data_IF_101265735948
#
_entry.id   IF_101265735948
#
_cell.length_a   1.000
_cell.length_b   1.000
_cell.length_c   1.000
_cell.angle_alpha   90.00
_cell.angle_beta   90.00
_cell.angle_gamma   90.00
#
_symmetry.space_group_name_H-M   'P 1'
#
loop_
_entity.id
_entity.type
_entity.pdbx_description
1 polymer ?
#
# COMPACT_ATOMS: atom_id res chain seq x y z
N UNK A 1 10.33 -10.61 -21.78
CA UNK A 1 10.17 -9.57 -20.46
C UNK A 1 10.32 -8.26 -21.23
N UNK A 2 9.14 -7.53 -20.32
CA UNK A 2 8.65 -6.45 -21.65
C UNK A 2 9.61 -5.00 -20.38
N UNK A 3 10.14 -4.99 -21.25
CA UNK A 3 11.33 -3.74 -20.21
C UNK A 3 10.57 -2.48 -20.84
N UNK A 4 9.62 -2.14 -21.75
CA UNK A 4 8.97 -1.18 -22.98
C UNK A 4 8.10 -0.86 -21.78
N UNK A 5 7.64 -0.75 -21.02
CA UNK A 5 6.36 0.11 -20.56
C UNK A 5 6.52 0.49 -19.23
N UNK A 6 7.94 0.22 -18.56
CA UNK A 6 8.25 0.98 -17.37
C UNK A 6 9.09 2.17 -17.58
N UNK A 7 7.92 3.54 -17.27
CA UNK A 7 8.37 4.62 -17.32
C UNK A 7 9.80 4.67 -16.38
N UNK A 8 11.37 5.04 -17.65
CA UNK A 8 12.52 5.56 -17.62
C UNK A 8 12.85 6.39 -16.53
N UNK A 9 11.87 7.10 -15.65
CA UNK A 9 12.43 8.25 -14.62
C UNK A 9 12.75 7.53 -13.55
N UNK A 10 11.27 6.84 -12.79
CA UNK A 10 11.13 6.58 -11.85
C UNK A 10 11.45 4.46 -11.81
N UNK A 11 12.14 4.01 -12.68
CA UNK A 11 12.61 2.56 -12.36
C UNK A 11 14.09 2.99 -11.48
N UNK A 12 14.37 1.95 -11.11
CA UNK A 12 15.49 2.04 -10.34
C UNK A 12 15.71 0.76 -9.58
N UNK A 13 17.23 0.23 -10.16
CA UNK A 13 17.81 -1.15 -9.58
C UNK A 13 18.10 -0.85 -8.23
N UNK A 14 18.66 0.26 -7.77
CA UNK A 14 18.48 0.05 -6.05
C UNK A 14 17.51 -0.41 -5.61
N UNK A 15 17.55 -0.87 -4.36
CA UNK A 15 15.98 -1.27 -3.61
C UNK A 15 15.76 -0.08 -2.38
N UNK A 16 14.61 0.41 -2.31
CA UNK A 16 14.16 0.85 -1.24
C UNK A 16 14.26 -0.19 0.39
N UNK A 17 15.22 0.87 0.94
CA UNK A 17 15.44 0.32 2.29
C UNK A 17 14.69 0.32 3.64
N UNK A 18 14.13 -0.08 3.75
CA UNK A 18 12.88 0.05 5.28
C UNK A 18 13.13 -0.96 6.17
N UNK A 19 13.35 -0.53 7.36
CA UNK A 19 13.74 -1.05 8.39
C UNK A 19 14.94 -2.27 8.58
N UNK A 20 15.64 -1.87 7.69
CA UNK A 20 16.77 -2.97 7.33
C UNK A 20 16.61 -3.83 6.42
N UNK A 21 15.27 -4.28 5.45
CA UNK A 21 14.87 -5.13 4.56
C UNK A 21 15.22 -4.40 3.31
N UNK A 22 15.56 -5.05 2.53
CA UNK A 22 15.53 -4.10 0.93
C UNK A 22 14.02 -4.78 -0.01
N UNK A 23 13.60 -3.61 -0.04
CA UNK A 23 11.96 -3.78 -1.00
C UNK A 23 12.45 -3.81 -1.89
N UNK A 24 11.79 -4.41 -3.06
CA UNK A 24 11.60 -4.63 -4.46
C UNK A 24 9.98 -4.50 -4.99
N UNK A 25 9.41 -3.71 -5.97
CA UNK A 25 8.34 -3.80 -6.41
C UNK A 25 7.96 -3.46 -7.87
N UNK A 26 6.38 -3.23 -8.24
CA UNK A 26 6.53 -2.48 -9.25
C UNK A 26 4.92 -1.71 -8.94
N UNK A 27 5.00 -0.36 -8.92
CA UNK A 27 3.61 0.77 -8.81
C UNK A 27 3.68 0.49 -10.06
N UNK A 28 2.08 0.50 -9.99
CA UNK A 28 1.12 0.47 -11.38
C UNK A 28 0.99 1.84 -11.84
N UNK A 29 0.79 2.72 -11.33
CA UNK A 29 0.90 3.88 -12.04
C UNK A 29 1.18 5.40 -10.92
N UNK A 30 1.93 6.06 -11.44
CA UNK A 30 2.28 7.42 -10.52
C UNK A 30 1.73 8.94 -11.22
N UNK A 31 1.19 9.41 -10.67
CA UNK A 31 0.49 10.97 -11.70
C UNK A 31 1.37 11.92 -10.80
N UNK A 32 2.05 12.36 -11.28
CA UNK A 32 2.90 13.68 -11.31
C UNK A 32 2.26 15.17 -11.38
N UNK A 33 2.65 16.19 -10.44
CA UNK A 33 2.00 17.55 -10.73
C UNK A 33 3.78 17.99 -10.28
N UNK A 34 4.42 18.24 -10.85
CA UNK A 34 5.63 18.90 -10.96
C UNK A 34 5.62 20.27 -10.76
N UNK A 35 4.20 21.49 -10.89
CA UNK A 35 4.01 22.03 -10.72
C UNK A 35 4.27 22.63 -8.80
N UNK A 36 3.14 22.07 -8.56
CA UNK A 36 2.68 22.10 -7.23
C UNK A 36 3.95 20.64 -6.24
N UNK A 37 4.81 20.07 -6.49
CA UNK A 37 5.46 19.49 -6.38
C UNK A 37 4.69 18.29 -5.56
N UNK A 38 3.43 17.75 -6.06
CA UNK A 38 2.74 17.21 -5.43
C UNK A 38 2.54 15.55 -6.49
N UNK A 39 2.46 14.49 -5.91
CA UNK A 39 1.83 13.21 -6.66
C UNK A 39 0.77 12.61 -6.37
N UNK A 40 0.44 11.52 -6.40
CA UNK A 40 -0.57 10.35 -6.72
C UNK A 40 -0.43 9.24 -7.17
N UNK A 41 -0.88 8.09 -6.33
CA UNK A 41 -0.70 6.63 -6.37
C UNK A 41 -1.86 6.30 -7.22
N UNK A 42 -1.98 5.38 -8.50
CA UNK A 42 -3.18 4.80 -8.76
C UNK A 42 -2.81 3.12 -8.70
N UNK A 43 -3.39 2.46 -8.60
CA UNK A 43 -3.18 0.73 -8.35
C UNK A 43 -4.61 0.63 -9.37
N UNK A 44 -4.57 -0.45 -10.40
CA UNK A 44 -5.44 -1.35 -11.39
C UNK A 44 -5.93 -2.55 -10.55
N UNK A 45 -7.55 -2.32 -10.18
CA UNK A 45 -7.87 -3.85 -9.88
C UNK A 45 -9.14 -4.03 -10.45
N UNK A 46 -8.98 -5.66 -11.19
CA UNK A 46 -10.27 -6.27 -11.99
C UNK A 46 -11.72 -6.04 -10.50
N UNK A 47 -10.76 -6.14 -9.36
CA UNK A 47 -11.94 -6.47 -8.18
C UNK A 47 -11.45 -6.83 -7.13
N UNK A 48 -11.99 -6.57 -5.70
CA UNK A 48 -11.53 -6.95 -3.98
C UNK A 48 -12.37 -6.12 -3.79
N UNK A 49 -11.96 -5.93 -1.84
CA UNK A 49 -13.17 -5.23 -0.99
C UNK A 49 -12.70 -3.92 -0.95
N UNK A 50 -13.31 -3.09 -0.80
CA UNK A 50 -13.41 -1.39 -0.71
C UNK A 50 -11.85 -1.35 0.53
N UNK A 51 -10.80 -0.80 0.35
CA UNK A 51 -10.01 -0.28 1.02
C UNK A 51 -10.69 0.45 2.27
N UNK A 52 -10.24 -0.08 3.87
CA UNK A 52 -10.93 1.09 4.57
C UNK A 52 -9.69 1.98 5.00
N UNK A 53 -10.32 2.94 5.89
CA UNK A 53 -9.10 3.81 6.78
C UNK A 53 -8.81 2.72 7.85
N UNK A 54 -9.38 2.14 8.27
CA UNK A 54 -8.62 1.16 9.90
C UNK A 54 -7.69 0.01 9.22
N UNK A 55 -8.09 -0.39 7.90
CA UNK A 55 -7.11 -1.48 7.35
C UNK A 55 -5.55 -0.70 7.03
N UNK A 56 -5.53 0.18 6.91
CA UNK A 56 -4.75 1.29 6.31
C UNK A 56 -3.62 1.87 7.86
N UNK A 57 -4.38 2.01 8.91
CA UNK A 57 -4.21 2.44 9.88
C UNK A 57 -3.49 1.37 11.09
N UNK A 58 -3.84 0.05 11.15
CA UNK A 58 -3.60 -1.56 11.04
C UNK A 58 -2.49 -2.32 10.38
N UNK A 59 -2.14 -1.41 9.31
CA UNK A 59 -1.05 -2.48 8.83
C UNK A 59 -1.31 -3.66 7.86
N UNK A 60 -3.25 -3.69 7.91
CA UNK A 60 -3.55 -4.94 6.75
C UNK A 60 -3.36 -4.39 5.42
N UNK A 61 -3.79 -2.62 4.88
CA UNK A 61 -3.81 -3.34 3.66
C UNK A 61 -2.36 -1.82 3.00
N UNK A 62 -1.41 -2.44 3.36
CA UNK A 62 0.04 -1.51 3.06
C UNK A 62 -0.16 -1.61 1.26
N UNK A 63 -0.14 -2.25 0.43
CA UNK A 63 0.17 -1.91 -0.99
C UNK A 63 0.61 -0.21 -1.43
N UNK A 64 -0.85 0.42 -1.18
CA UNK A 64 -0.82 1.79 -1.68
C UNK A 64 -0.69 3.00 -0.87
N UNK A 65 0.21 2.49 0.28
CA UNK A 65 0.87 3.60 1.57
C UNK A 65 2.63 2.87 1.15
N UNK A 66 2.82 2.05 1.03
CA UNK A 66 3.86 1.59 0.63
C UNK A 66 4.71 1.97 -0.88
N UNK A 67 3.36 2.39 -2.02
CA UNK A 67 3.51 2.99 -3.04
C UNK A 67 4.03 4.26 -2.82
N UNK A 68 2.97 5.18 -1.69
CA UNK A 68 3.34 6.90 -1.69
C UNK A 68 4.57 6.80 -1.19
N UNK A 69 5.08 6.11 0.06
CA UNK A 69 6.40 5.95 0.30
C UNK A 69 8.01 6.11 -0.83
N UNK A 70 7.73 4.84 -1.56
CA UNK A 70 8.89 4.64 -2.42
C UNK A 70 8.14 5.83 -3.56
N UNK A 71 7.61 6.25 -4.02
CA UNK A 71 7.22 6.96 -5.07
C UNK A 71 8.11 8.86 -4.44
N UNK A 72 7.15 8.74 -3.06
CA UNK A 72 7.90 9.86 -2.31
C UNK A 72 9.56 10.49 -2.53
N UNK A 73 10.17 9.11 -2.30
CA UNK A 73 11.45 8.43 -2.31
C UNK A 73 12.14 8.96 -3.81
N UNK A 74 11.72 8.22 -4.55
CA UNK A 74 12.27 8.18 -6.14
C UNK A 74 11.50 9.86 -6.78
N UNK A 75 10.88 10.11 -6.29
CA UNK A 75 10.84 11.37 -6.63
C UNK A 75 11.80 12.57 -6.54
N UNK A 76 11.91 12.64 -5.04
CA UNK A 76 12.20 13.92 -4.55
C UNK A 76 13.84 13.21 -4.72
N UNK A 77 14.49 12.09 -4.77
CA UNK A 77 15.57 11.97 -5.18
C UNK A 77 15.95 12.61 -6.86
N UNK A 78 14.92 12.52 -7.38
CA UNK A 78 14.99 12.68 -8.76
C UNK A 78 14.93 13.79 -9.38
N UNK A 79 13.99 14.58 -8.74
CA UNK A 79 14.11 15.78 -9.31
C UNK A 79 14.81 16.81 -8.28
N UNK A 80 15.44 16.33 -7.09
CA UNK A 80 16.24 17.00 -6.24
C UNK A 80 15.17 18.23 -4.86
N UNK A 81 14.30 18.17 -5.18
CA UNK A 81 12.79 18.94 -4.32
C UNK A 81 12.09 17.77 -3.71
N UNK A 82 11.61 18.34 -2.87
CA UNK A 82 10.55 17.30 -1.40
C UNK A 82 9.10 17.41 -2.65
N UNK A 83 8.75 16.46 -2.55
CA UNK A 83 7.28 16.18 -3.17
C UNK A 83 6.59 15.69 -2.31
N UNK A 84 5.10 16.11 -2.23
CA UNK A 84 4.10 15.24 -1.16
C UNK A 84 3.13 14.68 -1.70
N UNK A 85 2.85 13.66 -1.28
CA UNK A 85 1.67 12.48 -1.24
C UNK A 85 0.45 13.51 -1.31
N UNK A 86 -0.26 13.76 -2.57
CA UNK A 86 -1.93 14.39 -2.41
C UNK A 86 -2.85 13.15 -2.61
N UNK A 87 -2.60 12.23 -2.76
CA UNK A 87 -3.67 11.00 -2.96
C UNK A 87 -3.22 9.67 -3.69
N UNK A 88 -4.62 8.63 -2.71
CA UNK A 88 -4.36 7.58 -3.82
C UNK A 88 -5.47 7.06 -3.97
N UNK A 89 -5.56 6.40 -5.18
CA UNK A 89 -6.67 5.69 -6.36
C UNK A 89 -6.40 4.31 -6.16
N UNK A 90 -7.70 3.64 -6.52
CA UNK A 90 -7.88 2.74 -7.17
C UNK A 90 -8.62 2.82 -8.43
N UNK A 91 -8.15 2.13 -9.65
CA UNK A 91 -8.77 2.35 -10.57
C UNK A 91 -10.00 0.94 -11.37
N UNK A 92 -10.80 1.11 -10.90
CA UNK A 92 -11.50 -0.14 -11.31
C UNK A 92 -11.63 -0.64 -12.45
N UNK A 93 -11.49 -1.73 -12.97
CA UNK A 93 -11.39 -2.56 -14.42
C UNK A 93 -12.92 -3.13 -14.43
N UNK A 94 -13.14 -3.33 -13.42
CA UNK A 94 -15.01 -3.91 -13.53
C UNK A 94 -15.82 -2.71 -14.72
N UNK A 95 -16.26 -3.34 -15.61
CA UNK A 95 -16.76 -2.86 -16.82
C UNK A 95 -18.59 -2.94 -17.18
N UNK A 96 -18.60 -4.32 -16.54
CA UNK A 96 -19.87 -4.54 -16.40
C UNK A 96 -20.98 -4.38 -15.25
N UNK A 97 -20.37 -3.75 -14.20
CA UNK A 97 -21.33 -3.21 -12.98
C UNK A 97 -21.32 -1.92 -13.17
N UNK A 98 -21.13 -1.03 -13.62
CA UNK A 98 -20.99 0.39 -13.79
C UNK A 98 -19.89 1.34 -12.78
N UNK A 99 -19.19 0.41 -12.18
CA UNK A 99 -18.15 0.47 -11.23
C UNK A 99 -16.54 1.26 -11.82
N UNK A 100 -16.44 0.76 -13.47
CA UNK A 100 -15.18 1.66 -13.91
C UNK A 100 -15.14 2.68 -13.44
N UNK A 101 -13.45 3.04 -13.12
CA UNK A 101 -12.81 4.21 -13.41
C UNK A 101 -12.32 4.25 -12.18
N UNK A 102 -12.02 5.48 -11.77
CA UNK A 102 -10.67 6.01 -11.14
C UNK A 102 -11.65 6.22 -9.43
N UNK A 103 -11.04 5.76 -8.26
CA UNK A 103 -11.49 5.66 -7.17
C UNK A 103 -10.94 6.25 -6.23
N UNK A 104 -10.93 7.31 -5.38
CA UNK A 104 -10.56 7.99 -4.37
C UNK A 104 -10.63 7.38 -2.88
N UNK A 105 -9.27 6.96 -2.55
CA UNK A 105 -9.26 6.60 -1.15
C UNK A 105 -9.10 7.24 0.05
N UNK A 106 -9.49 7.82 0.17
CA UNK A 106 -9.57 9.19 1.17
C UNK A 106 -10.14 8.82 2.83
N UNK A 107 -8.89 9.75 3.80
CA UNK A 107 -8.77 9.59 4.75
C UNK A 107 -9.30 10.36 5.96
N UNK A 108 -9.98 11.15 5.15
CA UNK A 108 -10.93 12.15 5.91
C UNK A 108 -12.29 12.52 4.86
N UNK A 109 -13.42 13.49 5.50
CA UNK A 109 -14.41 13.68 4.76
C UNK A 109 -14.64 15.40 4.46
N UNK A 110 -13.16 15.32 4.79
CA UNK A 110 -13.06 16.99 4.34
C UNK A 110 -11.74 16.95 3.45
N UNK A 111 -12.07 17.60 1.99
CA UNK A 111 -10.51 17.99 1.14
C UNK A 111 -10.22 19.54 1.65
N UNK A 112 -9.51 19.18 2.35
CA UNK A 112 -7.97 20.53 3.04
C UNK A 112 -6.74 20.16 2.67
N UNK A 113 -6.00 21.12 3.21
CA UNK A 113 -4.77 20.69 3.25
C UNK A 113 -4.03 19.43 4.25
N UNK A 114 -5.24 19.40 5.10
CA UNK A 114 -4.84 18.67 6.00
C UNK A 114 -4.57 16.55 5.78
N UNK A 115 -5.59 17.01 4.74
CA UNK A 115 -5.32 15.45 3.49
C UNK A 115 -3.80 14.93 3.23
N UNK A 116 -2.89 15.98 2.83
CA UNK A 116 -1.66 15.98 2.48
C UNK A 116 -0.95 14.99 4.10
N UNK A 117 -1.42 16.14 4.93
CA UNK A 117 -0.38 15.77 5.96
C UNK A 117 -0.96 14.40 6.91
N UNK A 118 -2.50 13.39 6.34
CA UNK A 118 -2.50 12.76 6.66
C UNK A 118 -1.74 11.74 5.76
N UNK A 119 -1.95 11.68 4.73
CA UNK A 119 -1.08 10.66 3.61
C UNK A 119 0.16 10.68 4.01
N UNK A 120 0.85 11.81 4.71
CA UNK A 120 2.29 11.94 5.31
C UNK A 120 2.42 11.38 6.66
N UNK A 121 1.60 11.25 7.47
CA UNK A 121 1.41 10.13 8.96
C UNK A 121 1.09 9.41 8.40
N UNK A 122 0.11 8.36 7.05
CA UNK A 122 0.22 7.16 7.06
C UNK A 122 1.27 6.80 6.73
N UNK A 123 2.08 7.66 5.57
CA UNK A 123 3.82 7.48 5.33
C UNK A 123 4.42 6.40 6.83
N UNK A 124 3.98 7.49 7.45
CA UNK A 124 4.95 7.03 8.97
C UNK A 124 4.65 6.00 9.52
N UNK A 125 3.25 5.76 9.71
CA UNK A 125 2.77 4.51 10.33
C UNK A 125 2.44 3.31 9.53
N UNK A 126 3.14 3.22 8.11
CA UNK A 126 3.22 2.23 7.40
C UNK A 126 4.75 1.90 7.61
N UNK A 127 5.37 2.78 7.70
CA UNK A 127 7.10 2.35 7.62
C UNK A 127 6.93 1.78 9.35
N UNK A 128 6.70 2.24 10.19
CA UNK A 128 6.65 1.47 11.36
C UNK A 128 6.40 0.21 11.78
N UNK A 129 4.74 -0.06 10.59
CA UNK A 129 4.10 -1.83 10.67
C UNK A 129 5.21 -2.57 9.99
N UNK A 130 6.05 -1.99 8.81
CA UNK A 130 7.10 -2.57 8.00
C UNK A 130 7.98 -3.12 9.02
N UNK A 131 8.47 -2.27 9.84
CA UNK A 131 9.53 -2.85 10.63
C UNK A 131 9.62 -3.74 11.30
N UNK A 132 8.14 -3.48 12.26
CA UNK A 132 7.45 -4.70 13.45
C UNK A 132 7.46 -5.75 12.49
N UNK A 133 6.78 -5.73 11.17
CA UNK A 133 6.81 -7.49 10.68
C UNK A 133 8.30 -7.83 9.91
N UNK A 134 9.28 -6.60 9.66
CA UNK A 134 10.37 -7.50 9.14
C UNK A 134 11.18 -7.87 10.85
N UNK A 135 10.95 -7.19 12.00
CA UNK A 135 11.53 -7.65 12.96
C UNK A 135 10.66 -9.17 13.43
N UNK A 136 9.61 -8.55 13.18
CA UNK A 136 8.80 -10.62 13.67
C UNK A 136 9.34 -11.71 12.76
N UNK A 137 9.10 -11.39 11.65
CA UNK A 137 9.93 -12.31 10.45
C UNK A 137 11.21 -12.89 10.71
N UNK A 138 12.08 -12.04 11.51
CA UNK A 138 13.33 -11.86 11.92
C UNK A 138 13.67 -12.68 12.75
N UNK A 139 12.60 -12.49 14.09
CA UNK A 139 13.15 -13.45 15.41
C UNK A 139 12.19 -14.87 15.30
N UNK A 140 11.69 -15.38 13.85
CA UNK A 140 10.90 -16.90 13.58
C UNK A 140 9.78 -16.36 14.53
N UNK A 141 8.70 -15.18 14.34
CA UNK A 141 7.33 -14.86 15.60
C UNK A 141 6.38 -15.40 13.75
N UNK A 142 6.03 -16.55 14.27
CA UNK A 142 4.38 -16.91 13.10
C UNK A 142 2.99 -16.63 13.81
N UNK A 143 2.76 -15.58 14.32
CA UNK A 143 1.49 -15.91 15.18
C UNK A 143 0.56 -16.04 14.64
N UNK A 144 -0.94 -16.48 15.17
CA UNK A 144 -2.11 -17.22 14.51
C UNK A 144 -2.45 -15.81 14.57
N UNK A 145 -3.57 -15.29 13.37
CA UNK A 145 -4.52 -14.19 13.09
C UNK A 145 -4.90 -13.78 14.19
N UNK A 146 -5.51 -12.47 14.71
CA UNK A 146 -6.64 -12.13 16.30
C UNK A 146 -7.13 -11.48 15.38
N UNK A 147 -7.63 -11.19 14.44
CA UNK A 147 -9.19 -10.94 13.94
C UNK A 147 -10.68 -11.55 14.02
N UNK A 148 -11.33 -10.60 14.55
CA UNK A 148 -12.86 -11.43 14.93
C UNK A 148 -13.29 -12.21 13.69
N UNK A 149 -13.14 -11.46 12.72
CA UNK A 149 -14.21 -11.92 11.45
C UNK A 149 -12.78 -12.82 10.56
N UNK A 150 -12.13 -13.54 11.08
CA UNK A 150 -10.48 -13.88 10.37
C UNK A 150 -10.92 -14.91 9.29
N UNK A 151 -12.35 -15.69 9.27
CA UNK A 151 -12.43 -16.25 8.38
C UNK A 151 -13.30 -15.61 7.06
N UNK A 152 -13.68 -14.59 7.24
CA UNK A 152 -13.72 -13.63 5.84
C UNK A 152 -13.13 -12.99 5.60
N UNK A 153 -12.50 -12.63 6.31
CA UNK A 153 -11.18 -11.62 5.92
C UNK A 153 -9.80 -12.48 5.63
N UNK A 154 -9.46 -13.60 6.12
CA UNK A 154 -8.21 -14.59 5.81
C UNK A 154 -8.47 -15.28 5.40
N UNK A 155 -8.68 -16.16 6.65
CA UNK A 155 -8.60 -18.10 6.65
C UNK A 155 -9.33 -18.72 6.27
N UNK A 156 -10.59 -18.11 4.98
CA UNK A 156 -11.17 -18.42 4.11
C UNK A 156 -11.04 -18.57 3.05
N UNK A 157 -9.63 -17.35 2.80
CA UNK A 157 -8.78 -17.84 1.11
C UNK A 157 -7.46 -18.00 1.76
N UNK A 158 -7.31 -18.77 2.48
CA UNK A 158 -5.68 -18.92 3.12
C UNK A 158 -5.40 -20.69 2.72
N UNK A 159 -4.51 -21.26 1.94
CA UNK A 159 -4.46 -22.36 0.87
C UNK A 159 -3.61 -23.05 2.30
N UNK A 160 -3.77 -22.54 3.36
CA UNK A 160 -2.61 -23.36 4.50
C UNK A 160 -3.33 -23.49 5.69
N UNK A 161 -4.98 -23.41 5.19
CA UNK A 161 -5.68 -23.91 6.02
C UNK A 161 -5.86 -25.43 6.98
N UNK A 162 -5.44 -26.36 5.68
CA UNK A 162 -5.12 -27.71 6.66
C UNK A 162 -4.25 -27.93 8.20
N UNK A 163 -3.00 -26.96 7.55
CA UNK A 163 -1.71 -27.46 8.62
C UNK A 163 -2.14 -26.05 9.29
N UNK A 164 -2.73 -24.85 9.37
CA UNK A 164 -3.29 -23.78 10.71
C UNK A 164 -3.58 -24.74 11.67
N UNK A 165 -2.69 -24.25 12.48
CA UNK A 165 -3.54 -24.40 14.24
C UNK A 165 -4.15 -23.57 14.80
N UNK A 166 -4.89 -22.63 13.84
CA UNK A 166 -5.95 -21.72 14.64
C UNK A 166 -7.06 -22.39 14.77
N UNK A 167 -7.45 -23.51 14.32
CA UNK A 167 -8.82 -24.25 14.62
C UNK A 167 -8.28 -24.74 16.04
N UNK A 168 -7.36 -25.29 16.31
CA UNK A 168 -7.24 -25.87 18.17
C UNK A 168 -7.14 -24.58 19.01
N UNK A 169 -7.49 -23.40 18.86
CA UNK A 169 -7.83 -22.26 19.52
C UNK A 169 -9.19 -22.06 20.06
N UNK A 170 -10.25 -22.69 19.18
CA UNK A 170 -11.76 -22.67 19.54
C UNK A 170 -12.01 -23.51 20.07
N UNK A 171 -11.34 -24.39 20.89
CA UNK A 171 -12.42 -25.86 21.75
C UNK A 171 -11.71 -24.59 22.96
#
# INVERSE_FOLDING_TARGET
>A
VHKSESDGILTTEIPIEIGGAKLRGKIDRVEVDSANNQFQIVDYKLGGKKITKDELYNGLALQLPVYMLAAKELLSKHFEKNFEPAGMFIYSLKYQSGDFGKKEISLTRKKTDDAIDLNNNLITVTTDFIKKYIHSISEGKFNLTQLEDREKEICGFCDFKSICRINELSN
#
